data_IF_948440973727
#
_entry.id   IF_948440973727
#
_cell.length_a   1.000
_cell.length_b   1.000
_cell.length_c   1.000
_cell.angle_alpha   90.00
_cell.angle_beta   90.00
_cell.angle_gamma   90.00
#
_symmetry.space_group_name_H-M   'P 1'
#
loop_
_entity.id
_entity.type
_entity.pdbx_description
1 polymer ?
#
# COMPACT_ATOMS: atom_id res chain seq x y z
N UNK A 1 6.89 -19.63 1.87
CA UNK A 1 6.59 -17.96 0.74
C UNK A 1 6.77 -16.66 1.81
N UNK A 2 7.66 -16.01 1.12
CA UNK A 2 7.73 -14.79 1.91
C UNK A 2 7.19 -13.71 1.81
N UNK A 3 5.63 -13.27 2.57
CA UNK A 3 5.18 -12.10 2.96
C UNK A 3 6.18 -10.74 2.98
N UNK A 4 5.98 -10.26 2.02
CA UNK A 4 6.65 -8.58 2.53
C UNK A 4 5.73 -7.20 1.84
N UNK A 5 6.09 -7.00 2.80
CA UNK A 5 5.37 -4.96 3.00
C UNK A 5 6.19 -4.25 2.42
N UNK A 6 5.58 -3.51 1.13
CA UNK A 6 5.88 -2.50 -0.01
C UNK A 6 5.57 -1.38 0.50
N UNK A 7 5.98 -0.32 0.94
CA UNK A 7 5.63 1.12 1.46
C UNK A 7 6.69 2.24 0.45
N UNK A 8 5.97 3.47 0.85
CA UNK A 8 6.82 4.57 0.15
C UNK A 8 5.97 5.94 0.38
N UNK A 9 6.53 6.74 0.92
CA UNK A 9 5.84 8.39 0.75
C UNK A 9 5.43 8.22 -0.70
N UNK A 10 4.50 9.52 -0.31
CA UNK A 10 3.52 9.94 -1.72
C UNK A 10 4.68 10.59 -2.69
N UNK A 11 5.00 10.28 -3.60
CA UNK A 11 5.52 11.11 -4.86
C UNK A 11 7.39 9.93 -5.02
N UNK A 12 7.08 8.84 -3.97
CA UNK A 12 8.29 7.69 -3.88
C UNK A 12 8.74 7.16 -5.14
N UNK A 13 7.69 6.95 -6.09
CA UNK A 13 7.61 5.96 -7.29
C UNK A 13 7.27 4.92 -6.88
N UNK A 14 6.63 4.16 -5.57
CA UNK A 14 6.31 2.97 -5.16
C UNK A 14 5.91 1.93 -6.25
N UNK A 15 4.41 2.92 -7.46
CA UNK A 15 4.04 1.94 -8.36
C UNK A 15 4.98 1.46 -9.27
N UNK A 16 6.13 1.98 -9.49
CA UNK A 16 6.85 1.68 -10.70
C UNK A 16 7.85 0.52 -9.78
N UNK A 17 8.20 0.03 -8.55
CA UNK A 17 8.75 -0.73 -7.83
C UNK A 17 7.88 -1.65 -8.22
N UNK A 18 6.31 -1.34 -7.83
CA UNK A 18 5.70 -2.54 -7.62
C UNK A 18 5.43 -3.59 -9.45
N UNK A 19 5.27 -2.51 -10.40
CA UNK A 19 5.72 -3.07 -11.73
C UNK A 19 7.08 -3.70 -12.10
N UNK A 20 8.09 -3.62 -11.25
CA UNK A 20 9.28 -4.11 -11.38
C UNK A 20 9.42 -5.37 -11.06
N UNK A 21 8.98 -5.62 -9.47
CA UNK A 21 8.86 -6.57 -8.84
C UNK A 21 7.90 -7.43 -9.26
N UNK A 22 6.33 -6.92 -9.63
CA UNK A 22 5.98 -7.92 -10.22
C UNK A 22 6.20 -8.63 -11.77
N UNK A 23 7.61 -7.81 -12.11
CA UNK A 23 7.55 -8.40 -13.71
C UNK A 23 8.83 -9.59 -13.33
N UNK A 24 9.09 -9.98 -11.97
CA UNK A 24 10.52 -10.72 -11.70
C UNK A 24 9.90 -11.51 -11.10
N UNK A 25 7.98 -11.56 -10.84
CA UNK A 25 7.65 -13.19 -10.72
C UNK A 25 7.04 -12.63 -9.22
N UNK A 26 6.83 -11.49 -8.64
CA UNK A 26 6.04 -11.17 -7.52
C UNK A 26 4.61 -11.56 -7.43
N UNK A 27 4.03 -11.66 -6.71
CA UNK A 27 2.46 -11.70 -6.58
C UNK A 27 2.39 -10.34 -5.69
N UNK A 28 1.69 -9.22 -6.23
CA UNK A 28 1.11 -8.32 -5.83
C UNK A 28 0.15 -8.16 -5.44
N UNK A 29 0.15 -8.04 -4.30
CA UNK A 29 -1.96 -7.10 -3.52
C UNK A 29 -1.65 -5.79 -3.28
N UNK A 30 -2.24 -5.25 -3.91
CA UNK A 30 -2.45 -3.44 -4.13
C UNK A 30 -3.44 -3.07 -3.23
N UNK A 31 -3.26 -2.46 -1.49
CA UNK A 31 -4.49 -2.14 -0.70
C UNK A 31 -5.38 -1.32 -1.14
N UNK A 32 -4.72 -0.46 -1.95
CA UNK A 32 -5.71 0.57 -2.68
C UNK A 32 -6.79 0.01 -3.15
N UNK A 33 -6.07 -0.75 -4.33
CA UNK A 33 -7.26 -1.86 -4.89
C UNK A 33 -8.28 -2.22 -4.34
N UNK A 34 -8.05 -2.79 -3.28
CA UNK A 34 -8.49 -3.89 -1.81
C UNK A 34 -9.57 -2.67 -1.47
N UNK A 35 -8.98 -1.36 -1.20
CA UNK A 35 -9.96 -0.58 -0.62
C UNK A 35 -11.14 -0.10 -1.26
N UNK A 36 -11.00 0.09 -2.91
CA UNK A 36 -12.18 0.28 -3.33
C UNK A 36 -13.16 -0.85 -4.07
N UNK A 37 -12.58 -2.04 -3.74
CA UNK A 37 -13.43 -3.28 -4.05
C UNK A 37 -14.57 -3.96 -2.57
N UNK A 38 -13.26 -3.24 -1.57
CA UNK A 38 -14.30 -3.16 -0.16
C UNK A 38 -15.41 -2.72 -0.01
N UNK A 39 -15.73 -1.87 -0.86
CA UNK A 39 -17.15 -1.00 -0.79
C UNK A 39 -17.58 -1.36 -1.92
N UNK A 40 -17.19 -1.71 -2.63
CA UNK A 40 -17.82 -2.08 -4.01
C UNK A 40 -20.10 -2.73 -3.97
N UNK A 41 -20.71 -2.91 -4.55
CA UNK A 41 -21.96 -3.53 -4.53
C UNK A 41 -22.42 -4.56 -4.15
N UNK A 42 -23.01 -5.22 -2.72
CA UNK A 42 -23.15 -6.29 -2.43
C UNK A 42 -22.21 -6.81 -1.22
N UNK A 43 -21.10 -5.93 -0.77
CA UNK A 43 -20.06 -6.15 0.03
C UNK A 43 -20.78 -5.88 1.14
N UNK A 44 -20.12 -6.30 2.61
CA UNK A 44 -20.70 -5.80 3.88
C UNK A 44 -20.05 -4.56 4.04
N UNK A 45 -18.90 -4.13 3.76
CA UNK A 45 -18.84 -2.70 3.86
C UNK A 45 -19.38 -1.68 3.76
N UNK A 46 -19.93 -2.10 2.00
CA UNK A 46 -20.99 -1.71 1.63
C UNK A 46 -22.38 -0.94 1.83
N UNK A 47 -23.08 -2.16 2.12
CA UNK A 47 -23.83 -2.43 3.34
C UNK A 47 -23.92 -1.53 4.39
N UNK A 48 -22.95 -1.61 5.32
CA UNK A 48 -23.08 -0.86 6.45
C UNK A 48 -22.49 0.36 5.98
N UNK A 49 -21.78 0.94 5.17
CA UNK A 49 -21.52 2.92 4.91
C UNK A 49 -23.31 3.45 4.37
N UNK A 50 -23.81 2.15 3.62
CA UNK A 50 -25.05 3.09 3.46
C UNK A 50 -26.11 2.91 4.46
N UNK A 51 -26.09 1.93 5.20
CA UNK A 51 -26.97 2.03 6.39
C UNK A 51 -26.84 3.52 7.28
N UNK A 52 -25.10 3.30 7.83
CA UNK A 52 -24.57 4.58 8.08
C UNK A 52 -25.33 5.88 7.95
N UNK A 53 -24.67 6.51 6.67
CA UNK A 53 -25.13 7.69 5.59
C UNK A 53 -26.29 7.59 5.17
N UNK A 54 -26.94 6.62 4.99
CA UNK A 54 -28.37 6.52 3.91
C UNK A 54 -27.96 6.44 2.45
N UNK A 55 -28.80 7.07 1.24
CA UNK A 55 -29.22 6.80 -0.09
C UNK A 55 -28.10 8.56 -0.96
N UNK A 56 -27.76 9.09 0.26
CA UNK A 56 -27.44 10.55 -0.57
C UNK A 56 -25.93 10.56 -0.48
N UNK A 57 -25.49 9.34 -0.56
CA UNK A 57 -23.83 8.97 -0.94
C UNK A 57 -23.55 7.98 -2.09
N UNK A 58 -24.99 7.55 -2.87
CA UNK A 58 -24.97 7.02 -4.08
C UNK A 58 -25.21 7.48 -5.11
N UNK A 59 -24.15 7.01 -5.96
CA UNK A 59 -24.51 7.46 -7.20
C UNK A 59 -26.13 6.88 -8.08
N UNK A 60 -26.22 7.61 -9.17
CA UNK A 60 -27.60 7.15 -10.00
C UNK A 60 -27.71 5.50 -10.44
N UNK A 61 -26.17 4.49 -10.20
CA UNK A 61 -26.25 3.24 -10.57
C UNK A 61 -25.87 2.10 -9.53
N UNK A 62 -26.22 3.61 -8.07
CA UNK A 62 -26.59 2.44 -6.77
C UNK A 62 -24.27 2.38 -6.23
N UNK A 63 -23.77 2.44 -6.95
CA UNK A 63 -22.46 2.76 -6.59
C UNK A 63 -22.20 3.89 -5.30
N UNK A 64 -21.12 3.74 -4.63
CA UNK A 64 -20.93 4.71 -3.81
C UNK A 64 -19.98 6.21 -4.57
N UNK A 65 -20.96 7.12 -4.57
CA UNK A 65 -20.55 8.80 -4.59
C UNK A 65 -19.08 9.35 -3.72
N UNK A 66 -17.82 8.91 -4.25
CA UNK A 66 -16.80 8.67 -3.32
C UNK A 66 -16.57 10.27 -2.90
N UNK A 67 -17.11 11.28 -3.83
CA UNK A 67 -17.20 12.54 -3.52
C UNK A 67 -18.08 13.23 -2.13
N UNK A 68 -19.01 12.71 -2.49
CA UNK A 68 -20.23 13.39 -1.31
C UNK A 68 -20.15 12.43 -0.11
N UNK A 69 -19.19 11.06 -0.07
CA UNK A 69 -18.56 10.90 0.59
C UNK A 69 -17.47 11.04 1.75
N UNK A 70 -16.67 11.22 1.14
CA UNK A 70 -16.03 11.71 1.06
C UNK A 70 -15.84 13.32 2.16
N UNK A 71 -16.56 14.13 1.61
CA UNK A 71 -17.19 15.85 1.67
C UNK A 71 -17.57 15.69 3.36
N UNK A 72 -18.41 14.19 3.36
CA UNK A 72 -18.96 13.68 5.14
C UNK A 72 -17.87 13.43 5.76
N UNK A 73 -16.97 12.52 5.46
CA UNK A 73 -16.05 11.99 6.42
C UNK A 73 -14.83 13.21 6.38
N UNK A 74 -14.35 13.87 5.89
CA UNK A 74 -13.08 14.79 6.39
C UNK A 74 -13.62 16.09 6.61
N UNK A 75 -15.01 16.01 6.83
CA UNK A 75 -15.46 17.23 7.46
C UNK A 75 -15.45 16.92 9.54
N UNK A 76 -15.74 15.91 9.54
CA UNK A 76 -15.78 14.99 10.83
C UNK A 76 -14.92 14.17 11.44
N UNK A 77 -13.59 14.08 12.12
CA UNK A 77 -12.82 13.50 12.38
C UNK A 77 -13.44 12.17 12.68
N UNK A 78 -14.54 11.88 13.79
CA UNK A 78 -15.34 10.94 14.32
C UNK A 78 -15.43 9.97 12.89
N UNK A 79 -16.49 10.77 12.03
CA UNK A 79 -17.20 9.58 10.95
C UNK A 79 -15.96 9.30 9.91
N UNK A 80 -14.61 10.01 9.71
CA UNK A 80 -13.90 9.73 9.05
C UNK A 80 -13.06 7.82 9.67
N UNK A 81 -13.39 7.59 11.03
CA UNK A 81 -13.24 7.03 12.11
C UNK A 81 -13.87 5.95 12.01
N UNK A 82 -15.31 5.94 11.90
CA UNK A 82 -16.22 5.15 11.74
C UNK A 82 -16.38 4.47 10.30
N UNK A 83 -15.66 5.37 9.59
CA UNK A 83 -15.66 4.65 7.97
C UNK A 83 -14.65 3.94 7.94
N UNK A 84 -13.42 3.88 8.49
CA UNK A 84 -12.29 3.03 8.52
C UNK A 84 -12.88 1.83 9.33
N UNK A 85 -13.78 1.50 10.28
CA UNK A 85 -14.07 0.99 11.46
C UNK A 85 -14.47 -0.14 10.65
N UNK A 86 -15.13 0.25 9.44
CA UNK A 86 -16.56 -0.30 8.77
C UNK A 86 -15.69 -1.01 7.13
N UNK A 87 -14.33 -0.23 6.59
CA UNK A 87 -13.59 -0.53 5.17
C UNK A 87 -12.37 -1.71 5.82
N UNK A 88 -11.32 -1.44 6.88
CA UNK A 88 -10.48 -2.08 7.33
C UNK A 88 -10.77 -3.71 7.52
N UNK A 89 -11.90 -4.06 8.02
CA UNK A 89 -12.30 -5.72 8.45
C UNK A 89 -12.39 -6.31 6.86
N UNK A 90 -12.91 -5.48 5.83
CA UNK A 90 -13.35 -6.10 4.68
C UNK A 90 -12.05 -6.23 4.33
N UNK A 91 -11.35 -4.94 3.80
CA UNK A 91 -9.98 -5.08 3.64
C UNK A 91 -8.96 -6.15 4.07
N UNK A 92 -9.03 -6.00 5.21
CA UNK A 92 -8.05 -7.34 5.53
C UNK A 92 -8.26 -8.61 5.51
N UNK A 93 -9.83 -9.24 5.38
CA UNK A 93 -10.39 -10.31 4.79
C UNK A 93 -9.98 -10.71 3.38
N UNK A 94 -10.02 -9.46 2.89
CA UNK A 94 -9.93 -9.87 1.04
C UNK A 94 -8.10 -10.06 0.97
N UNK A 95 -7.32 -9.23 2.11
CA UNK A 95 -6.08 -9.25 1.78
C UNK A 95 -5.78 -10.55 2.24
N UNK A 96 -5.74 -11.55 3.34
CA UNK A 96 -6.07 -12.55 3.79
C UNK A 96 -6.16 -13.87 2.65
N UNK A 97 -7.36 -13.37 2.13
CA UNK A 97 -7.91 -14.59 1.18
C UNK A 97 -6.76 -14.47 0.10
N UNK A 98 -6.37 -13.37 -0.36
CA UNK A 98 -5.46 -13.24 -1.13
C UNK A 98 -4.11 -13.98 -1.21
N UNK A 99 -3.80 -13.80 -0.22
CA UNK A 99 -2.59 -14.44 0.56
C UNK A 99 -2.50 -16.10 0.63
N UNK A 100 -3.28 -16.32 1.16
CA UNK A 100 -3.90 -17.96 1.35
C UNK A 100 -3.81 -18.00 -0.09
N UNK A 101 -4.59 -17.76 -1.25
CA UNK A 101 -4.64 -18.46 -2.67
C UNK A 101 -3.47 -18.23 -3.30
N UNK A 102 -2.32 -17.42 -2.46
CA UNK A 102 -1.05 -17.25 -3.12
C UNK A 102 -0.16 -18.39 -2.25
N UNK A 103 0.06 -18.45 -1.24
CA UNK A 103 0.18 -19.81 -0.67
C UNK A 103 -0.11 -21.30 -1.14
N UNK A 104 -1.62 -21.03 -1.63
CA UNK A 104 -1.83 -22.05 -2.43
C UNK A 104 -1.58 -22.62 -3.41
N UNK A 105 -1.19 -21.92 -4.40
CA UNK A 105 -0.53 -21.79 -5.77
C UNK A 105 0.94 -22.09 -5.95
N UNK A 106 1.89 -21.90 -4.42
CA UNK A 106 3.15 -22.05 -3.66
C UNK A 106 4.04 -20.91 -4.56
N UNK A 107 3.33 -20.00 -5.22
CA UNK A 107 4.28 -18.47 -4.76
C UNK A 107 5.11 -18.44 -3.22
N UNK A 108 6.55 -18.02 -4.25
CA UNK A 108 7.65 -17.73 -3.39
C UNK A 108 7.50 -16.84 -2.53
N UNK A 109 7.07 -15.78 -3.35
CA UNK A 109 7.54 -14.15 -3.24
C UNK A 109 5.90 -13.31 -2.82
N UNK A 110 5.12 -12.92 -2.03
CA UNK A 110 4.23 -12.01 -2.03
C UNK A 110 4.45 -11.17 -1.61
N UNK A 111 4.50 -9.46 -2.48
CA UNK A 111 3.97 -8.42 -1.87
C UNK A 111 2.99 -7.56 -1.78
N UNK A 112 2.75 -7.61 -0.81
CA UNK A 112 1.39 -6.26 -0.04
C UNK A 112 1.58 -4.71 -0.30
N UNK A 113 1.46 -4.05 -1.68
CA UNK A 113 1.28 -2.75 -1.49
C UNK A 113 0.69 -1.96 -0.32
N UNK A 114 1.35 -1.18 0.73
CA UNK A 114 0.70 -0.67 1.69
C UNK A 114 1.46 0.97 1.73
N UNK A 115 0.52 1.84 1.43
CA UNK A 115 0.62 3.18 1.47
C UNK A 115 1.31 3.95 2.76
N UNK A 116 0.69 3.24 3.69
CA UNK A 116 0.75 3.62 5.49
C UNK A 116 0.72 2.74 6.46
N UNK A 117 1.75 1.60 5.77
CA UNK A 117 2.11 0.51 6.92
C UNK A 117 2.33 0.87 8.03
N UNK A 118 3.56 1.94 8.28
CA UNK A 118 4.02 2.29 9.56
C UNK A 118 3.04 2.87 10.13
N UNK A 119 2.13 3.81 9.63
CA UNK A 119 1.25 4.96 10.28
C UNK A 119 -0.05 3.86 11.05
N UNK A 120 -0.05 2.87 10.08
CA UNK A 120 -1.11 1.73 10.57
C UNK A 120 -0.58 0.72 11.45
N UNK A 121 0.25 0.84 11.99
CA UNK A 121 1.16 0.00 12.85
C UNK A 121 1.42 -1.56 12.19
N UNK A 122 1.40 -1.86 10.87
CA UNK A 122 1.16 -2.67 9.93
C UNK A 122 2.60 -3.60 10.22
N UNK A 123 3.65 -3.69 10.91
CA UNK A 123 4.91 -4.32 10.76
C UNK A 123 4.52 -5.84 10.76
N UNK A 124 3.89 -5.91 11.90
CA UNK A 124 4.35 -7.38 12.17
C UNK A 124 3.35 -8.28 11.58
N UNK A 125 2.59 -7.55 10.55
CA UNK A 125 2.05 -8.45 9.36
C UNK A 125 2.36 -8.74 8.47
N UNK A 126 3.89 -9.00 8.38
CA UNK A 126 5.08 -9.08 7.15
C UNK A 126 6.63 -9.68 7.71
N UNK A 127 7.13 -10.94 6.61
CA UNK A 127 7.90 -10.94 7.14
C UNK A 127 9.11 -10.15 6.93
N UNK A 128 9.17 -9.09 6.14
CA UNK A 128 10.14 -8.45 5.23
C UNK A 128 9.44 -6.95 5.23
N UNK A 129 9.86 -6.18 5.19
CA UNK A 129 9.81 -4.56 4.70
C UNK A 129 10.42 -3.94 3.99
N UNK A 130 9.91 -3.27 3.02
CA UNK A 130 10.68 -2.68 1.78
C UNK A 130 10.26 -1.40 1.25
N UNK A 131 10.84 -0.41 1.96
CA UNK A 131 10.89 1.39 1.50
C UNK A 131 11.06 1.49 0.37
N UNK A 132 9.98 2.00 -0.47
CA UNK A 132 10.84 3.02 -1.93
C UNK A 132 10.87 4.26 -1.13
N UNK A 133 12.30 4.82 -1.28
CA UNK A 133 12.26 6.41 -0.89
C UNK A 133 12.98 7.42 -1.41
N UNK A 134 12.57 8.60 -1.83
CA UNK A 134 13.05 9.85 -2.76
C UNK A 134 13.21 10.68 -1.71
N UNK A 135 13.45 11.79 -1.72
CA UNK A 135 14.40 13.06 -1.04
C UNK A 135 12.98 13.84 -1.23
N UNK A 136 12.68 14.39 -0.67
CA UNK A 136 11.44 15.48 -0.22
C UNK A 136 10.90 16.45 -1.69
N UNK A 137 12.38 17.34 -1.96
CA UNK A 137 12.74 18.07 -3.10
C UNK A 137 11.96 16.81 -4.46
N UNK A 138 12.49 16.19 -4.78
CA UNK A 138 12.10 15.10 -5.67
C UNK A 138 10.58 15.03 -5.50
N UNK A 139 10.31 14.05 -4.69
CA UNK A 139 8.95 13.91 -4.75
C UNK A 139 7.94 15.46 -4.84
N UNK A 140 7.93 16.58 -4.51
CA UNK A 140 7.60 17.50 -4.56
C UNK A 140 7.27 17.88 -6.18
N UNK A 141 8.64 17.76 -6.59
CA UNK A 141 8.48 17.79 -8.56
C UNK A 141 7.52 16.69 -8.88
N UNK A 142 8.08 15.44 -8.50
CA UNK A 142 7.00 14.68 -9.37
C UNK A 142 5.51 15.11 -8.56
N UNK A 143 5.24 15.19 -7.40
CA UNK A 143 3.62 15.75 -7.43
C UNK A 143 3.11 17.08 -8.35
N UNK A 144 4.20 17.90 -8.33
CA UNK A 144 3.37 19.03 -9.13
C UNK A 144 3.51 18.77 -10.54
N UNK A 145 4.71 18.67 -11.02
CA UNK A 145 4.67 18.12 -12.41
C UNK A 145 4.02 16.67 -13.11
N UNK A 146 3.75 15.62 -12.52
CA UNK A 146 3.15 14.32 -13.02
C UNK A 146 1.62 14.30 -12.59
N UNK A 147 1.43 15.09 -11.47
CA UNK A 147 -0.09 15.27 -11.17
C UNK A 147 -0.75 16.21 -11.16
N UNK A 148 -0.15 17.44 -11.68
CA UNK A 148 -0.61 18.55 -11.65
C UNK A 148 -1.39 19.29 -10.27
N UNK A 149 -0.48 18.54 -8.91
CA UNK A 149 -0.91 19.68 -7.61
C UNK A 149 -0.40 20.75 -7.68
N UNK A 150 -1.26 21.98 -7.36
CA UNK A 150 -0.19 23.16 -6.52
C UNK A 150 0.67 22.79 -5.57
N UNK A 151 1.84 23.23 -5.52
CA UNK A 151 3.09 22.80 -5.14
C UNK A 151 2.57 23.17 -2.78
N UNK A 152 2.26 24.13 -2.72
CA UNK A 152 1.12 24.21 -1.21
C UNK A 152 0.50 22.56 -0.86
N UNK A 153 -0.38 22.20 -2.09
CA UNK A 153 -1.21 20.84 -1.84
C UNK A 153 -0.27 20.40 -1.89
N UNK A 154 0.79 20.10 -2.38
CA UNK A 154 1.70 18.97 -2.91
C UNK A 154 2.81 18.52 -1.40
N UNK A 155 3.09 19.79 -0.45
CA UNK A 155 3.53 20.57 0.65
C UNK A 155 2.90 19.37 1.22
N UNK A 156 1.90 20.15 1.86
CA UNK A 156 0.53 19.47 3.03
C UNK A 156 0.61 18.04 3.11
N UNK A 157 0.62 17.74 1.55
CA UNK A 157 0.81 16.11 1.80
C UNK A 157 1.75 15.43 1.91
N UNK A 158 3.02 16.04 1.65
CA UNK A 158 4.35 15.22 1.72
C UNK A 158 4.01 15.65 3.65
N UNK A 159 3.93 16.23 4.27
CA UNK A 159 3.83 16.70 5.69
C UNK A 159 2.89 15.82 6.90
N UNK A 160 1.93 15.85 5.66
CA UNK A 160 1.01 14.61 6.19
C UNK A 160 1.44 13.27 7.06
N UNK A 161 2.21 12.44 6.15
CA UNK A 161 2.95 11.37 6.42
C UNK A 161 4.30 11.20 7.08
N UNK A 162 4.12 10.38 7.58
CA UNK A 162 5.67 9.62 8.61
C UNK A 162 7.01 10.19 7.68
N UNK A 163 7.83 10.94 8.81
CA UNK A 163 9.18 11.80 8.21
C UNK A 163 9.81 10.30 7.60
N UNK A 164 10.34 10.44 6.12
CA UNK A 164 11.08 8.94 5.61
C UNK A 164 12.05 8.30 6.37
N UNK A 165 13.15 9.33 7.51
CA UNK A 165 14.08 8.98 8.32
C UNK A 165 13.27 8.00 9.43
N UNK A 166 12.60 8.13 9.85
CA UNK A 166 11.73 7.22 10.66
C UNK A 166 11.09 5.80 9.99
N UNK A 167 11.32 6.11 8.76
CA UNK A 167 10.63 4.59 7.75
C UNK A 167 11.50 3.97 7.63
N UNK A 168 12.77 4.39 7.14
CA UNK A 168 14.29 4.26 6.89
C UNK A 168 14.55 3.12 8.08
N UNK A 169 14.71 3.72 9.39
CA UNK A 169 15.03 3.30 10.57
C UNK A 169 13.97 1.71 11.12
N UNK A 170 13.32 1.79 9.78
CA UNK A 170 12.04 0.69 10.85
C UNK A 170 11.95 -0.68 9.27
N UNK A 171 12.39 -0.19 8.28
CA UNK A 171 12.26 -0.96 7.09
C UNK A 171 13.76 -1.79 6.69
N UNK A 172 13.12 -3.11 6.28
CA UNK A 172 14.25 -4.06 6.29
C UNK A 172 15.33 -4.04 5.01
N UNK A 173 14.55 -2.93 3.99
CA UNK A 173 15.68 -2.89 2.43
C UNK A 173 14.46 -1.24 2.16
N UNK A 174 15.69 -0.86 1.68
CA UNK A 174 15.41 0.58 1.04
C UNK A 174 16.10 1.12 -0.33
N UNK A 175 14.84 1.10 -1.22
CA UNK A 175 14.67 1.45 -2.58
C UNK A 175 15.17 2.70 -3.20
N UNK A 176 16.05 2.95 -2.96
CA UNK A 176 16.29 5.14 -3.15
C UNK A 176 16.09 5.09 -5.00
N UNK A 177 15.24 6.33 -4.77
CA UNK A 177 14.70 6.18 -6.23
C UNK A 177 14.74 7.89 -6.54
N UNK A 178 16.04 8.00 -6.64
CA UNK A 178 16.91 9.27 -7.05
C UNK A 178 17.27 9.49 -8.63
N UNK A 179 17.31 8.47 -9.44
CA UNK A 179 17.86 8.24 -11.00
C UNK A 179 16.98 7.99 -11.71
N UNK A 180 17.40 7.52 -13.02
CA UNK A 180 16.94 6.85 -13.93
C UNK A 180 16.38 5.73 -14.03
N UNK A 181 15.27 5.11 -14.72
CA UNK A 181 14.57 4.12 -14.54
C UNK A 181 15.27 3.33 -14.83
N UNK A 182 16.75 2.61 -15.28
CA UNK A 182 17.43 2.01 -15.11
C UNK A 182 18.17 1.60 -14.07
N UNK A 183 18.39 2.92 -13.46
CA UNK A 183 18.88 3.13 -11.86
C UNK A 183 18.22 2.50 -11.25
N UNK A 184 17.05 2.58 -11.24
CA UNK A 184 15.84 2.01 -10.30
C UNK A 184 15.61 1.04 -10.27
N UNK A 185 15.71 0.02 -11.74
CA UNK A 185 15.79 -1.10 -12.11
C UNK A 185 17.12 -2.00 -11.66
N UNK A 186 18.32 -1.82 -11.52
CA UNK A 186 19.27 -2.39 -11.11
C UNK A 186 18.62 -2.26 -8.82
N UNK A 187 18.61 -1.34 -8.80
CA UNK A 187 18.33 -1.47 -7.34
C UNK A 187 17.14 -2.13 -6.69
N UNK A 188 15.63 -2.24 -7.48
CA UNK A 188 15.05 -3.26 -7.40
C UNK A 188 15.56 -4.81 -7.63
N UNK A 189 16.66 -4.88 -8.76
CA UNK A 189 17.21 -6.40 -8.67
C UNK A 189 18.20 -7.16 -7.72
N UNK A 190 19.01 -5.85 -6.44
CA UNK A 190 19.24 -5.80 -5.73
C UNK A 190 18.48 -6.15 -3.94
N UNK A 191 17.50 -5.59 -4.29
CA UNK A 191 16.54 -6.30 -3.46
C UNK A 191 15.81 -7.16 -3.63
N UNK A 192 15.69 -7.56 -5.04
CA UNK A 192 15.21 -8.57 -5.12
C UNK A 192 15.53 -9.78 -5.08
N UNK A 193 16.77 -9.93 -4.90
CA UNK A 193 17.84 -11.08 -4.85
C UNK A 193 17.99 -11.23 -3.63
N UNK A 194 17.96 -10.79 -2.62
CA UNK A 194 17.70 -10.46 -1.01
C UNK A 194 16.58 -11.33 -0.79
N UNK A 195 15.56 -10.60 -1.33
CA UNK A 195 13.97 -10.88 -1.25
C UNK A 195 13.98 -12.64 -0.90
N UNK A 196 14.34 -13.04 -2.55
CA UNK A 196 14.54 -14.73 -2.86
C UNK A 196 15.87 -15.78 -2.03
N UNK A 197 16.60 -14.75 -1.50
CA UNK A 197 17.19 -15.80 -0.05
C UNK A 197 16.45 -15.48 0.83
N UNK A 198 16.17 -14.69 1.48
CA UNK A 198 14.88 -14.96 2.44
C UNK A 198 13.65 -15.68 2.67
N UNK A 199 13.36 -15.47 1.34
CA UNK A 199 12.56 -16.79 1.03
C UNK A 199 12.83 -18.23 1.09
N UNK A 200 13.90 -18.42 0.55
CA UNK A 200 14.89 -19.87 0.93
C UNK A 200 14.77 -20.27 2.44
N UNK A 201 15.57 -19.30 2.52
CA UNK A 201 15.64 -19.34 4.34
C UNK A 201 14.78 -19.77 5.00
N UNK A 202 13.55 -19.04 4.45
CA UNK A 202 12.08 -19.47 5.51
C UNK A 202 11.64 -20.94 4.92
N UNK A 203 12.11 -21.26 3.22
CA UNK A 203 11.20 -22.72 2.96
C UNK A 203 12.20 -23.85 3.55
N UNK A 204 13.33 -23.75 4.41
CA UNK A 204 14.44 -24.60 4.57
C UNK A 204 14.72 -24.20 6.05
N UNK A 205 13.69 -24.16 6.94
CA UNK A 205 14.24 -24.04 8.55
C UNK A 205 15.55 -25.57 8.65
N UNK A 206 16.44 -24.72 8.71
CA UNK A 206 17.54 -25.30 9.74
C UNK A 206 17.48 -26.35 10.30
N UNK A 207 17.46 -27.56 9.99
CA UNK A 207 17.54 -28.78 11.05
C UNK A 207 18.57 -28.38 11.97
N UNK A 208 17.86 -27.70 13.24
CA UNK A 208 18.95 -27.29 14.17
C UNK A 208 19.14 -28.41 15.02
N UNK A 209 19.93 -29.53 15.16
CA UNK A 209 20.74 -30.70 15.57
C UNK A 209 20.38 -30.20 17.39
#
# INVERSE_FOLDING_TARGET
>A
MLLVGLTGNIGSGKSTVDQLLSERGATIIDADVLSRRAVEIGTPAYKSIVERWGTSILGPDGMLDRGALRRIVFSDQAELEQLNTLVHPEVERMRAALVEAARLRGDKLVVCDVPLLFERKMTDLFDRIVLVDAPRPVRLERLVRERGLKETEAMDMIVAQMPAELKRARADFVIDNVGTLTQLDARVAEVWSALEQAAEEIASPAFGG
#
